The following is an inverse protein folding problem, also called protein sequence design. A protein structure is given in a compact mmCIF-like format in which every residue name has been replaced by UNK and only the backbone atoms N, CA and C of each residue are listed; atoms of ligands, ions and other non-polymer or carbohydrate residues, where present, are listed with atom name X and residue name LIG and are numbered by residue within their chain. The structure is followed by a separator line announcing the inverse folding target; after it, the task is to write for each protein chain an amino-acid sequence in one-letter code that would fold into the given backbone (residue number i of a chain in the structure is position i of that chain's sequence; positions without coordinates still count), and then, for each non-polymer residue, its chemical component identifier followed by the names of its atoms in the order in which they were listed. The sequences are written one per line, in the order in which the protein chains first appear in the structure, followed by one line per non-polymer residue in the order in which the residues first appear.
data_IF_060309698264
#
_entry.id   IF_060309698264
#
_cell.length_a   1.000
_cell.length_b   1.000
_cell.length_c   1.000
_cell.angle_alpha   90.00
_cell.angle_beta   90.00
_cell.angle_gamma   90.00
#
_symmetry.space_group_name_H-M   'P 1'
#
loop_
_entity.id
_entity.type
_entity.pdbx_description
1 polymer ?
#
# COMPACT_ATOMS: atom_id res chain seq x y z
N UNK A 1 17.69 -20.69 -9.02
CA UNK A 1 16.31 -20.12 -9.30
C UNK A 1 15.70 -21.28 -8.48
N UNK A 2 15.45 -21.30 -7.57
CA UNK A 2 14.39 -22.02 -6.97
C UNK A 2 13.07 -21.89 -7.04
N UNK A 3 12.42 -23.36 -8.03
CA UNK A 3 11.01 -22.95 -8.29
C UNK A 3 10.15 -23.34 -7.60
N UNK A 4 10.01 -23.29 -6.76
CA UNK A 4 8.47 -23.69 -5.71
C UNK A 4 8.68 -22.91 -4.64
N UNK A 5 9.02 -21.76 -4.69
CA UNK A 5 8.34 -20.59 -3.91
C UNK A 5 7.26 -19.63 -3.55
N UNK A 6 6.18 -19.99 -2.96
CA UNK A 6 4.83 -19.25 -3.55
C UNK A 6 5.51 -17.58 -3.67
N UNK A 7 4.39 -17.22 -4.63
CA UNK A 7 4.51 -15.72 -4.34
C UNK A 7 5.45 -14.91 -5.12
N UNK A 8 6.42 -15.63 -5.45
CA UNK A 8 7.79 -14.61 -5.74
C UNK A 8 7.37 -13.40 -6.98
N UNK A 9 7.70 -12.62 -6.64
CA UNK A 9 7.63 -11.26 -7.70
C UNK A 9 8.94 -11.43 -8.42
N UNK A 10 8.38 -10.96 -9.41
CA UNK A 10 9.55 -10.78 -10.53
C UNK A 10 9.38 -9.73 -11.16
N UNK A 11 10.18 -9.22 -12.01
CA UNK A 11 10.27 -7.46 -13.03
C UNK A 11 9.17 -7.93 -13.82
N UNK A 12 8.51 -8.53 -14.71
CA UNK A 12 7.85 -9.05 -15.68
C UNK A 12 6.31 -8.96 -14.55
N UNK A 13 6.08 -9.40 -13.44
CA UNK A 13 5.07 -9.39 -13.00
C UNK A 13 5.12 -8.07 -12.31
N UNK A 14 5.60 -6.91 -12.08
CA UNK A 14 5.80 -5.88 -11.53
C UNK A 14 5.47 -4.73 -13.00
N UNK A 15 5.96 -5.19 -14.03
CA UNK A 15 5.58 -4.27 -15.39
C UNK A 15 4.49 -4.45 -15.93
N UNK A 16 3.32 -5.99 -15.75
CA UNK A 16 2.35 -6.11 -15.76
C UNK A 16 1.38 -5.29 -14.79
N UNK A 17 1.90 -4.87 -13.90
CA UNK A 17 1.12 -4.20 -12.79
C UNK A 17 1.24 -3.01 -13.26
N UNK A 18 2.09 -2.73 -13.39
CA UNK A 18 2.30 -1.00 -13.50
C UNK A 18 2.16 -0.82 -14.92
N UNK A 19 2.05 -1.29 -15.83
CA UNK A 19 1.14 -1.13 -17.55
C UNK A 19 -0.70 -1.76 -17.12
N UNK A 20 -0.92 -2.58 -16.37
CA UNK A 20 -2.45 -2.55 -15.95
C UNK A 20 -2.88 -1.07 -15.19
N UNK A 21 -2.25 -0.49 -14.18
CA UNK A 21 -1.70 0.87 -13.62
C UNK A 21 -2.54 2.23 -14.25
N UNK A 22 -1.23 2.29 -15.63
CA UNK A 22 -1.43 3.23 -16.32
C UNK A 22 -2.59 2.93 -17.95
N UNK A 23 -2.89 1.58 -17.69
CA UNK A 23 -4.35 1.68 -18.55
C UNK A 23 -5.29 1.83 -17.82
N UNK A 24 -5.58 2.56 -16.55
CA UNK A 24 -6.49 2.96 -16.08
C UNK A 24 -7.20 4.28 -16.92
N UNK A 25 -8.60 4.16 -16.89
CA UNK A 25 -9.21 5.29 -17.01
C UNK A 25 -8.71 6.60 -16.53
N UNK A 26 -8.74 7.51 -17.38
CA UNK A 26 -7.88 8.64 -16.81
C UNK A 26 -8.92 9.47 -16.21
N UNK A 27 -10.15 9.14 -16.15
CA UNK A 27 -11.26 9.73 -15.39
C UNK A 27 -11.37 9.44 -13.95
N UNK A 28 -10.47 7.97 -13.51
CA UNK A 28 -10.67 7.20 -12.55
C UNK A 28 -9.06 7.21 -11.74
N UNK A 29 -8.80 8.36 -11.70
CA UNK A 29 -7.01 8.51 -11.05
C UNK A 29 -7.22 7.83 -9.85
N UNK A 30 -8.65 7.36 -9.40
CA UNK A 30 -8.37 6.72 -7.68
C UNK A 30 -8.00 5.30 -7.87
N UNK A 31 -7.68 4.77 -8.95
CA UNK A 31 -7.78 3.68 -8.91
C UNK A 31 -6.06 2.85 -8.45
N UNK A 32 -6.20 1.55 -7.42
CA UNK A 32 -4.99 1.47 -7.00
C UNK A 32 -4.47 -0.25 -7.21
N UNK A 33 -3.66 -0.46 -7.42
CA UNK A 33 -2.94 -1.84 -7.42
C UNK A 33 -1.86 -2.02 -6.64
N UNK A 34 -2.11 -3.38 -5.56
CA UNK A 34 -1.82 -3.48 -4.72
C UNK A 34 -1.29 -4.98 -4.47
N UNK A 35 0.15 -4.77 -3.85
CA UNK A 35 0.55 -6.45 -3.73
C UNK A 35 0.86 -6.38 -2.01
N UNK A 36 0.63 -7.54 -1.52
CA UNK A 36 0.90 -7.77 -0.29
C UNK A 36 1.83 -9.12 -0.84
N UNK A 37 3.06 -9.33 0.02
CA UNK A 37 4.18 -10.12 0.21
C UNK A 37 4.00 -11.52 1.26
N UNK A 38 4.10 -12.34 1.14
CA UNK A 38 4.43 -13.50 2.19
C UNK A 38 5.20 -12.67 3.83
N UNK A 39 4.08 -13.03 4.94
CA UNK A 39 4.45 -12.26 5.75
C UNK A 39 3.84 -11.34 6.01
N UNK A 40 3.31 -10.29 4.78
CA UNK A 40 2.56 -9.18 4.96
C UNK A 40 1.06 -9.01 4.64
N UNK A 41 0.27 -10.11 5.23
CA UNK A 41 -0.78 -10.29 4.98
C UNK A 41 -1.37 -10.51 4.23
N UNK A 42 -0.52 -11.24 2.76
CA UNK A 42 -1.25 -12.40 2.14
C UNK A 42 -1.86 -13.34 2.45
N UNK A 43 -2.99 -13.28 1.85
CA UNK A 43 -4.09 -14.77 2.37
C UNK A 43 -4.48 -15.89 1.60
N UNK A 44 -3.69 -15.69 -0.05
CA UNK A 44 -3.64 -17.08 -0.97
C UNK A 44 -2.36 -16.99 -1.22
N UNK A 45 -1.83 -18.48 -1.72
CA UNK A 45 -0.40 -18.84 -1.77
C UNK A 45 -0.37 -18.65 -3.43
N UNK A 46 -1.17 -17.95 -4.13
CA UNK A 46 -0.21 -17.91 -5.57
C UNK A 46 -0.49 -16.50 -5.78
N UNK A 47 0.43 -15.60 -6.57
CA UNK A 47 1.03 -14.45 -7.03
C UNK A 47 -0.08 -13.56 -7.36
N UNK A 48 -0.53 -12.87 -6.72
CA UNK A 48 -1.70 -12.10 -7.02
C UNK A 48 -1.56 -10.49 -6.52
N UNK A 49 -2.17 -9.71 -7.59
CA UNK A 49 -2.07 -8.03 -7.49
C UNK A 49 -3.83 -7.91 -7.18
N UNK A 50 -4.03 -7.07 -6.01
CA UNK A 50 -5.61 -6.35 -5.76
C UNK A 50 -5.50 -5.01 -6.22
N UNK A 51 -7.00 -4.99 -6.59
CA UNK A 51 -7.43 -3.48 -7.31
C UNK A 51 -8.60 -3.47 -6.72
N UNK A 52 -8.40 -1.95 -6.18
CA UNK A 52 -9.63 -1.47 -5.92
C UNK A 52 -9.74 0.08 -6.25
N UNK A 53 -10.78 0.64 -5.74
CA UNK A 53 -10.73 2.16 -6.08
C UNK A 53 -11.91 2.74 -4.60
N UNK A 54 -11.14 3.60 -4.19
CA UNK A 54 -11.27 3.95 -3.06
C UNK A 54 -12.72 4.82 -2.69
N UNK A 55 -12.77 5.94 -3.74
CA UNK A 55 -14.19 6.90 -3.71
C UNK A 55 -15.10 5.62 -4.65
N UNK A 56 -15.49 4.38 -4.65
CA UNK A 56 -16.46 4.01 -4.95
C UNK A 56 -16.55 4.03 -6.20
N UNK A 57 -18.23 3.68 -6.89
CA UNK A 57 -18.29 3.99 -8.36
C UNK A 57 -19.42 5.22 -8.26
N UNK A 58 -18.83 5.83 -9.06
CA UNK A 58 -19.49 7.70 -9.24
C UNK A 58 -21.01 7.25 -10.11
N UNK A 59 -21.58 6.23 -10.45
CA UNK A 59 -22.63 6.22 -11.26
C UNK A 59 -23.64 5.93 -10.51
N UNK A 60 -23.64 5.37 -8.94
CA UNK A 60 -24.71 5.64 -8.06
C UNK A 60 -25.11 6.57 -8.08
N UNK A 61 -26.33 7.34 -8.67
CA UNK A 61 -26.94 8.73 -8.26
C UNK A 61 -27.05 8.44 -6.75
N UNK A 62 -26.43 9.69 -6.26
CA UNK A 62 -26.29 10.40 -4.46
C UNK A 62 -27.60 9.55 -3.84
N UNK A 63 -27.85 8.48 -2.75
CA UNK A 63 -29.08 8.08 -2.39
C UNK A 63 -30.05 9.16 -2.06
N UNK A 64 -31.02 9.59 -2.78
CA UNK A 64 -31.66 10.87 -2.04
C UNK A 64 -31.56 11.01 -0.50
N UNK A 65 -31.82 12.30 0.48
CA UNK A 65 -31.54 12.55 0.98
C UNK A 65 -32.51 11.69 2.12
N UNK A 66 -33.71 11.18 1.79
CA UNK A 66 -34.35 10.74 2.51
C UNK A 66 -34.22 8.74 2.85
N UNK A 67 -33.25 8.47 2.16
CA UNK A 67 -32.81 7.07 2.19
C UNK A 67 -32.18 6.94 3.96
N UNK A 68 -32.32 6.11 4.51
CA UNK A 68 -31.83 5.83 5.77
C UNK A 68 -30.40 5.12 5.97
N UNK A 69 -29.38 6.21 5.94
CA UNK A 69 -27.66 6.08 5.68
C UNK A 69 -27.07 4.89 5.93
N UNK A 70 -26.91 5.02 4.80
CA UNK A 70 -25.92 3.77 3.90
C UNK A 70 -25.15 2.79 4.95
N UNK A 71 -24.96 2.93 6.19
CA UNK A 71 -24.32 2.28 7.21
C UNK A 71 -25.28 1.47 7.72
N UNK A 72 -26.51 1.37 7.85
CA UNK A 72 -27.73 0.39 8.34
C UNK A 72 -27.47 -0.85 7.19
N UNK A 73 -27.21 -0.46 5.74
CA UNK A 73 -27.15 -2.01 4.97
C UNK A 73 -25.40 -2.84 4.92
N UNK A 74 -24.89 -2.23 4.86
CA UNK A 74 -23.26 -2.65 4.76
C UNK A 74 -23.24 -4.00 6.11
N UNK A 75 -23.59 -3.31 6.93
CA UNK A 75 -23.52 -4.53 8.37
C UNK A 75 -23.53 -6.19 8.70
N UNK A 76 -23.85 -6.29 7.18
CA UNK A 76 -24.56 -7.83 6.96
C UNK A 76 -23.24 -8.49 6.17
N UNK A 77 -22.55 -7.62 5.72
CA UNK A 77 -21.41 -8.23 5.13
C UNK A 77 -20.00 -8.81 5.64
N UNK A 78 -19.47 -8.41 6.55
CA UNK A 78 -18.72 -8.70 7.37
C UNK A 78 -16.92 -8.21 7.14
N UNK A 79 -18.24 -6.45 7.45
CA UNK A 79 -16.61 -5.76 7.24
C UNK A 79 -17.36 -3.87 6.83
N UNK A 80 -16.25 -2.99 7.98
CA UNK A 80 -17.24 -1.93 7.32
C UNK A 80 -15.70 -0.79 7.27
N UNK A 81 -15.87 -0.60 5.86
CA UNK A 81 -14.64 0.57 5.26
C UNK A 81 -14.92 1.92 5.90
N UNK A 82 -14.30 2.66 6.98
CA UNK A 82 -14.35 4.13 6.95
C UNK A 82 -12.78 4.65 6.63
N UNK A 83 -12.99 5.57 5.36
CA UNK A 83 -11.98 6.80 5.43
C UNK A 83 -11.99 7.26 7.06
N UNK A 84 -10.70 7.19 7.48
CA UNK A 84 -10.64 8.33 8.75
C UNK A 84 -9.96 9.60 8.31
N UNK A 85 -11.28 10.62 7.95
CA UNK A 85 -11.02 11.99 7.45
C UNK A 85 -11.11 11.61 5.91
N UNK A 86 -11.97 11.83 5.19
CA UNK A 86 -12.06 11.78 3.94
C UNK A 86 -11.18 12.73 3.10
N UNK A 87 -10.12 11.93 3.00
CA UNK A 87 -8.93 12.15 2.25
C UNK A 87 -9.98 13.34 0.90
N UNK A 88 -9.31 13.83 0.20
CA UNK A 88 -9.45 14.14 -1.28
C UNK A 88 -9.83 13.18 -2.00
N UNK A 89 -10.95 12.95 -2.76
CA UNK A 89 -11.57 11.93 -3.33
C UNK A 89 -10.92 10.78 -3.89
N UNK A 90 -10.72 9.81 -3.18
CA UNK A 90 -10.09 8.98 -4.09
C UNK A 90 -8.53 8.53 -3.74
N UNK A 91 -8.00 9.41 -3.00
CA UNK A 91 -6.41 9.19 -2.36
C UNK A 91 -6.15 9.14 -1.24
N UNK A 92 -5.31 7.91 -0.61
CA UNK A 92 -5.02 7.79 0.39
C UNK A 92 -4.22 8.20 1.38
N UNK A 93 -4.53 7.93 2.61
CA UNK A 93 -3.61 8.76 3.64
C UNK A 93 -1.83 9.10 3.48
N UNK A 94 -1.71 7.85 3.11
CA UNK A 94 -0.28 7.50 2.44
C UNK A 94 0.44 8.44 1.14
N UNK A 95 -0.87 8.47 0.63
CA UNK A 95 -0.63 9.58 -0.81
C UNK A 95 -0.38 11.14 -0.40
N UNK A 96 -0.82 11.37 0.74
CA UNK A 96 -0.80 12.63 1.33
C UNK A 96 0.17 13.08 2.37
N UNK A 97 1.11 11.46 2.29
CA UNK A 97 2.29 11.96 3.37
C UNK A 97 3.11 12.80 2.83
N UNK A 98 3.67 13.53 3.49
CA UNK A 98 4.98 14.38 2.98
C UNK A 98 6.44 13.66 2.94
N UNK A 99 7.22 13.92 1.64
CA UNK A 99 8.54 12.87 1.58
C UNK A 99 9.19 13.65 3.35
N UNK A 100 9.78 12.90 3.96
CA UNK A 100 10.61 13.15 4.82
C UNK A 100 12.02 13.45 4.63
N UNK A 101 12.55 12.59 3.67
CA UNK A 101 13.63 12.65 2.94
C UNK A 101 14.12 12.17 1.47
N UNK A 102 14.72 13.02 0.41
CA UNK A 102 15.35 12.29 -0.46
C UNK A 102 16.02 11.38 -0.54
N UNK A 103 16.37 10.28 -0.67
CA UNK A 103 17.14 9.18 -0.66
C UNK A 103 18.22 9.04 -2.18
N UNK A 104 17.52 8.91 -3.19
CA UNK A 104 18.35 8.47 -4.42
C UNK A 104 17.46 10.01 -5.31
N UNK A 105 17.96 10.25 -6.27
CA UNK A 105 17.53 10.89 -7.54
C UNK A 105 18.11 10.42 -8.84
N UNK A 106 17.34 9.45 -9.75
CA UNK A 106 18.30 9.44 -11.00
C UNK A 106 17.53 10.22 -12.47
N UNK A 107 17.80 9.64 -13.25
CA UNK A 107 17.30 10.41 -14.22
C UNK A 107 15.46 10.29 -14.93
N UNK A 108 15.50 9.15 -14.34
CA UNK A 108 13.79 8.46 -14.51
C UNK A 108 13.14 8.61 -13.32
N UNK A 109 13.55 9.11 -12.06
CA UNK A 109 13.26 8.14 -10.62
C UNK A 109 13.14 9.13 -9.53
N UNK A 110 12.94 9.52 -8.60
CA UNK A 110 13.30 10.04 -7.62
C UNK A 110 12.27 8.87 -6.31
N UNK A 111 13.16 8.47 -5.67
CA UNK A 111 13.33 7.55 -4.17
C UNK A 111 13.36 8.60 -3.17
N UNK A 112 12.39 8.19 -2.12
CA UNK A 112 12.20 9.20 -0.56
C UNK A 112 11.49 8.06 0.28
N UNK A 113 12.31 8.67 1.43
CA UNK A 113 11.63 8.21 2.50
C UNK A 113 10.06 9.04 2.92
N UNK A 114 9.34 8.55 3.15
CA UNK A 114 7.93 8.94 3.84
C UNK A 114 8.15 9.49 5.08
N UNK A 115 7.26 10.99 5.77
CA UNK A 115 7.07 10.91 7.06
C UNK A 115 5.39 10.19 7.06
N UNK A 116 5.81 8.88 7.69
CA UNK A 116 4.75 7.94 7.62
C UNK A 116 5.11 7.33 8.75
N UNK A 117 4.03 6.92 9.72
CA UNK A 117 4.10 6.06 10.52
C UNK A 117 5.00 4.67 10.83
N UNK A 118 4.57 4.17 9.85
CA UNK A 118 5.35 2.86 9.07
C UNK A 118 6.34 3.12 8.13
N UNK A 119 7.72 2.90 8.64
CA UNK A 119 9.12 3.03 7.27
C UNK A 119 8.21 2.68 5.78
N UNK A 120 8.49 3.59 4.98
CA UNK A 120 8.11 3.62 3.74
C UNK A 120 8.62 4.53 2.53
N UNK A 121 9.04 3.95 1.50
CA UNK A 121 9.95 4.15 -0.16
C UNK A 121 9.04 4.61 -0.69
N UNK A 122 8.97 5.92 -1.08
CA UNK A 122 8.23 6.45 -2.45
C UNK A 122 8.82 6.47 -3.60
N UNK A 123 8.45 5.81 -4.56
CA UNK A 123 9.47 5.77 -5.62
C UNK A 123 8.19 6.73 -6.95
N UNK A 124 8.61 7.51 -7.19
CA UNK A 124 7.97 8.75 -8.13
C UNK A 124 8.34 8.80 -10.01
N UNK A 125 8.21 8.93 -10.95
CA UNK A 125 8.84 9.36 -11.88
C UNK A 125 9.16 10.44 -12.09
N UNK A 126 10.20 10.42 -12.39
CA UNK A 126 11.13 11.86 -12.79
C UNK A 126 10.49 12.55 -13.71
N UNK A 127 10.54 13.66 -14.15
CA UNK A 127 9.36 14.63 -15.06
C UNK A 127 10.77 14.96 -16.28
N UNK A 128 10.72 13.64 -17.08
CA UNK A 128 11.51 13.19 -18.79
C UNK A 128 10.86 12.51 -19.69
N UNK A 129 10.54 13.07 -21.10
CA UNK A 129 10.38 12.04 -22.06
C UNK A 129 10.65 11.12 -21.73
N UNK A 130 10.01 9.54 -21.83
CA UNK A 130 10.73 8.40 -21.61
C UNK A 130 9.42 7.49 -21.84
N UNK A 131 9.60 6.28 -21.16
CA UNK A 131 8.47 5.16 -20.84
C UNK A 131 8.97 5.01 -19.89
N UNK A 132 7.82 6.04 -18.94
CA UNK A 132 7.87 6.25 -17.76
C UNK A 132 7.19 4.60 -16.51
N UNK A 133 6.79 4.05 -17.34
CA UNK A 133 6.23 2.71 -16.90
C UNK A 133 7.31 1.93 -16.93
N UNK A 134 8.06 1.33 -17.66
CA UNK A 134 9.28 0.57 -17.66
C UNK A 134 9.84 1.28 -16.64
N UNK A 135 10.00 2.50 -16.20
CA UNK A 135 11.07 3.00 -15.69
C UNK A 135 10.77 2.61 -14.20
N UNK A 136 9.36 2.92 -13.91
CA UNK A 136 8.69 2.33 -12.42
C UNK A 136 8.73 0.79 -12.01
N UNK A 137 8.89 0.27 -12.92
CA UNK A 137 8.79 -0.98 -12.91
C UNK A 137 10.27 -1.88 -12.51
N UNK A 138 10.97 -1.13 -13.46
CA UNK A 138 12.63 -1.07 -12.76
C UNK A 138 12.97 -1.00 -11.32
N UNK A 139 12.64 -0.04 -11.17
CA UNK A 139 13.18 0.79 -9.71
C UNK A 139 11.80 -0.02 -8.65
N UNK A 140 10.68 -0.32 -8.59
CA UNK A 140 9.88 -1.24 -8.01
C UNK A 140 10.97 -2.91 -7.54
N UNK A 141 11.39 -3.48 -9.01
CA UNK A 141 12.17 -4.51 -8.91
C UNK A 141 13.33 -4.23 -7.82
N UNK A 142 14.53 -2.89 -8.25
CA UNK A 142 15.30 -2.81 -7.34
C UNK A 142 14.97 -2.81 -6.25
N UNK A 143 13.94 -2.14 -5.54
CA UNK A 143 13.26 -1.87 -4.29
C UNK A 143 13.07 -3.44 -3.49
N UNK A 144 12.58 -4.37 -4.64
CA UNK A 144 11.89 -5.51 -4.28
C UNK A 144 12.59 -6.66 -4.14
N UNK A 145 13.98 -7.09 -4.98
CA UNK A 145 14.57 -7.62 -5.05
C UNK A 145 15.95 -7.65 -3.86
N UNK A 146 16.39 -6.07 -3.17
CA UNK A 146 16.51 -6.25 -2.23
C UNK A 146 16.15 -6.58 -0.85
N UNK A 147 14.26 -6.56 -0.74
CA UNK A 147 14.06 -7.05 -0.15
C UNK A 147 13.89 -8.54 -0.12
N UNK A 148 13.52 -9.13 -0.83
CA UNK A 148 13.37 -10.71 -1.38
C UNK A 148 14.76 -11.56 -0.95
N UNK A 149 16.00 -10.59 -0.99
CA UNK A 149 17.06 -10.98 -0.82
C UNK A 149 17.37 -10.99 0.64
N UNK A 150 17.38 -9.93 1.22
CA UNK A 150 16.76 -10.15 2.76
C UNK A 150 15.71 -10.67 3.60
N UNK A 151 14.55 -11.29 3.14
CA UNK A 151 13.90 -11.85 3.11
C UNK A 151 12.23 -11.04 4.42
N UNK A 152 12.70 -9.71 3.93
CA UNK A 152 11.89 -9.01 4.30
C UNK A 152 10.42 -8.87 3.95
N UNK A 153 9.26 -9.25 4.30
CA UNK A 153 7.75 -8.65 4.30
C UNK A 153 7.56 -7.56 3.82
N UNK A 154 6.68 -7.25 3.42
CA UNK A 154 6.60 -5.86 2.44
C UNK A 154 4.91 -6.04 1.83
N UNK A 155 4.80 -4.75 1.87
CA UNK A 155 3.15 -4.27 1.09
C UNK A 155 4.07 -3.65 -0.40
N UNK A 156 3.01 -3.14 -1.49
CA UNK A 156 3.14 -2.78 -2.48
C UNK A 156 2.12 -2.05 -3.21
N UNK A 157 1.88 -0.56 -2.94
CA UNK A 157 0.77 0.05 -3.56
C UNK A 157 1.17 1.11 -4.88
N UNK A 158 0.51 1.13 -6.30
CA UNK A 158 0.85 1.35 -6.87
C UNK A 158 -0.23 2.56 -7.38
N UNK A 159 -0.27 3.73 -7.62
CA UNK A 159 -1.32 4.91 -7.63
C UNK A 159 -1.19 5.98 -9.23
N UNK A 160 -1.84 7.10 -9.14
CA UNK A 160 -1.88 7.79 -10.25
C UNK A 160 -0.69 7.25 -11.46
N UNK A 161 -1.94 5.73 -12.03
CA UNK A 161 -1.52 6.04 -13.08
C UNK A 161 -0.14 4.54 -13.32
N UNK A 162 0.22 4.61 -12.16
CA UNK A 162 1.65 3.84 -12.19
C UNK A 162 2.85 4.71 -11.99
N UNK A 163 2.66 6.39 -11.74
CA UNK A 163 3.32 7.48 -11.69
C UNK A 163 4.05 7.55 -10.35
N UNK A 164 3.42 7.25 -9.48
CA UNK A 164 3.81 6.95 -8.17
C UNK A 164 3.85 5.45 -7.36
N UNK A 165 4.58 5.06 -6.59
CA UNK A 165 4.27 3.82 -5.43
C UNK A 165 4.79 4.05 -4.56
N UNK A 166 4.52 3.16 -3.69
CA UNK A 166 4.76 2.61 -2.15
C UNK A 166 5.28 1.42 -1.72
N UNK A 167 6.60 1.35 -1.42
CA UNK A 167 6.96 0.23 -1.01
C UNK A 167 6.72 0.27 0.80
N UNK A 168 6.52 -0.42 1.75
CA UNK A 168 6.89 -0.60 2.97
C UNK A 168 7.13 -1.67 3.26
N UNK A 169 8.92 -2.36 3.44
CA UNK A 169 9.25 -3.15 4.26
C UNK A 169 8.70 -3.09 5.99
N UNK A 170 8.46 -4.06 6.24
CA UNK A 170 7.64 -4.59 7.00
C UNK A 170 8.18 -5.45 8.38
N UNK A 171 7.53 -5.28 9.74
CA UNK A 171 7.69 -6.46 10.66
C UNK A 171 6.65 -7.81 9.97
N UNK A 172 7.36 -9.13 10.55
CA UNK A 172 6.10 -10.27 10.31
C UNK A 172 5.21 -9.84 10.43
N UNK A 173 3.73 -10.21 10.01
CA UNK A 173 2.14 -10.03 10.29
C UNK A 173 2.01 -10.37 11.75
N UNK A 174 1.05 -10.11 12.33
CA UNK A 174 0.78 -9.92 13.39
C UNK A 174 -0.87 -9.53 13.26
N UNK A 175 -1.44 -9.79 14.43
CA UNK A 175 -2.79 -9.22 14.49
C UNK A 175 -2.75 -8.23 15.27
N UNK A 176 -2.54 -7.18 14.78
CA UNK A 176 -3.07 -5.50 15.35
C UNK A 176 -3.74 -5.25 16.85
N UNK A 177 -3.84 -5.52 17.89
CA UNK A 177 -4.73 -4.96 18.97
C UNK A 177 -4.81 -4.23 19.41
N UNK A 178 -5.64 -3.24 19.41
CA UNK A 178 -5.58 -2.46 20.38
C UNK A 178 -5.29 -2.36 22.12
N UNK A 179 -6.23 -2.94 22.83
CA UNK A 179 -5.44 -3.39 23.78
C UNK A 179 -5.60 -4.50 24.40
N UNK A 180 -5.53 -5.54 25.28
CA UNK A 180 -5.73 -6.28 25.82
C UNK A 180 -7.25 -7.10 25.78
N UNK A 181 -7.86 -6.58 25.89
CA UNK A 181 -9.87 -6.93 25.63
C UNK A 181 -10.33 -6.81 24.32
N UNK A 182 -9.33 -7.18 23.52
CA UNK A 182 -9.74 -6.48 22.10
C UNK A 182 -10.14 -8.33 21.66
N UNK A 183 -11.21 -8.26 21.36
CA UNK A 183 -12.01 -9.81 21.31
C UNK A 183 -11.17 -11.13 20.27
N UNK A 184 -11.42 -12.54 20.21
CA UNK A 184 -11.69 -13.08 19.38
C UNK A 184 -11.58 -13.19 18.38
N UNK A 185 -10.48 -13.19 17.33
CA UNK A 185 -11.53 -13.39 15.77
C UNK A 185 -11.28 -11.15 15.87
N UNK A 186 -10.77 -10.55 16.56
CA UNK A 186 -11.19 -9.24 16.10
C UNK A 186 -9.72 -8.21 16.24
N UNK A 187 -9.83 -7.31 16.54
CA UNK A 187 -8.55 -6.71 15.92
C UNK A 187 -7.98 -6.35 14.22
N UNK A 188 -6.80 -5.42 13.96
CA UNK A 188 -6.53 -5.26 13.06
C UNK A 188 -5.78 -5.80 11.99
N UNK A 189 -6.18 -6.66 11.01
CA UNK A 189 -5.16 -7.20 9.88
C UNK A 189 -4.31 -6.19 8.36
N UNK A 190 -3.78 -5.68 8.88
CA UNK A 190 -2.90 -4.53 8.15
C UNK A 190 -2.04 -4.78 6.98
N UNK A 191 -2.83 -4.75 6.29
CA UNK A 191 -2.39 -5.34 4.84
C UNK A 191 -2.25 -4.41 3.89
N UNK A 192 -2.15 -3.96 2.45
CA UNK A 192 -1.72 -3.12 1.61
C UNK A 192 -2.96 -1.39 1.80
N UNK A 193 -3.93 -2.12 2.12
CA UNK A 193 -5.32 -1.11 2.27
C UNK A 193 -5.24 -0.36 3.23
N UNK A 194 -5.03 -1.06 4.39
CA UNK A 194 -5.39 -0.56 5.66
C UNK A 194 -3.68 0.44 5.88
N UNK A 195 -2.68 -0.10 5.70
CA UNK A 195 -1.79 0.51 5.66
C UNK A 195 -1.23 1.89 4.93
N UNK A 196 -2.33 1.30 3.61
CA UNK A 196 -2.33 3.05 2.92
C UNK A 196 -3.11 4.13 3.87
N UNK A 197 -4.07 3.56 4.75
CA UNK A 197 -4.66 4.29 5.71
C UNK A 197 -6.73 4.09 5.65
N UNK A 198 -7.02 3.14 4.74
CA UNK A 198 -8.09 2.37 4.88
C UNK A 198 -8.29 1.66 5.80
N UNK A 199 -8.98 1.72 7.05
CA UNK A 199 -8.86 0.97 8.09
C UNK A 199 -10.67 0.07 8.13
N UNK A 200 -9.97 -1.10 8.02
CA UNK A 200 -10.89 -2.71 8.08
C UNK A 200 -11.33 -3.03 9.65
N UNK A 201 -12.44 -2.47 10.08
CA UNK A 201 -12.62 -3.34 11.41
C UNK A 201 -13.56 -4.14 11.10
N UNK A 202 -13.01 -5.42 11.41
CA UNK A 202 -13.97 -6.65 11.75
C UNK A 202 -15.22 -6.92 12.89
N UNK A 203 -14.42 -5.93 13.87
CA UNK A 203 -16.09 -5.68 14.99
C UNK A 203 -15.90 -4.43 15.62
N UNK A 204 -17.55 -4.05 15.78
CA UNK A 204 -17.87 -2.66 16.16
C UNK A 204 -17.44 -1.99 16.77
N UNK A 205 -16.74 -3.03 18.28
CA UNK A 205 -15.99 -2.05 18.86
C UNK A 205 -14.49 -1.43 18.64
N UNK A 206 -14.13 -2.37 17.97
CA UNK A 206 -12.95 -1.49 16.94
C UNK A 206 -13.51 -0.52 16.39
N UNK A 207 -14.15 -0.73 15.74
CA UNK A 207 -15.17 0.53 14.72
C UNK A 207 -15.24 1.58 15.49
N UNK A 208 -15.89 1.94 16.55
CA UNK A 208 -16.44 2.95 17.18
C UNK A 208 -15.53 3.80 17.93
N UNK A 209 -14.33 3.07 18.23
CA UNK A 209 -13.15 3.49 18.88
C UNK A 209 -12.10 3.63 18.29
N UNK A 210 -11.71 3.08 17.07
CA UNK A 210 -10.24 3.15 16.41
C UNK A 210 -9.71 4.75 16.32
N UNK A 211 -9.35 5.62 16.16
CA UNK A 211 -8.79 6.67 16.45
C UNK A 211 -7.35 6.98 15.49
N UNK A 212 -7.21 8.12 14.76
CA UNK A 212 -5.99 8.19 14.20
C UNK A 212 -4.35 7.65 15.09
N UNK A 213 -4.85 8.39 16.18
CA UNK A 213 -3.71 8.41 17.08
C UNK A 213 -3.30 6.61 17.56
N UNK A 214 -4.35 5.62 17.77
CA UNK A 214 -4.10 4.18 17.64
C UNK A 214 -3.77 3.70 16.82
N UNK A 215 -3.95 3.88 15.27
CA UNK A 215 -3.27 4.08 13.58
C UNK A 215 -1.90 3.67 13.87
N UNK A 216 -1.57 5.14 14.01
CA UNK A 216 -0.21 5.89 14.75
C UNK A 216 0.92 4.15 15.43
N UNK A 217 0.27 4.57 16.40
CA UNK A 217 0.46 3.77 17.32
C UNK A 217 1.17 2.15 16.85
N UNK A 218 0.15 1.69 16.58
CA UNK A 218 -0.10 0.52 16.16
C UNK A 218 0.81 0.47 15.18
N UNK A 219 1.34 1.34 14.13
CA UNK A 219 2.05 1.15 12.57
C UNK A 219 3.29 1.08 13.31
N UNK A 220 3.39 1.79 14.29
CA UNK A 220 5.15 1.99 14.88
C UNK A 220 5.33 0.62 15.48
N UNK A 221 4.26 0.08 16.64
CA UNK A 221 4.80 -1.18 17.37
C UNK A 221 4.61 -2.46 15.65
N UNK A 222 3.44 -2.50 15.16
CA UNK A 222 3.36 -3.99 14.71
C UNK A 222 4.06 -4.41 12.97
N UNK A 223 4.24 -2.73 12.76
CA UNK A 223 4.27 -2.90 11.05
C UNK A 223 5.72 -2.41 10.62
N UNK A 224 6.48 -0.89 11.44
CA UNK A 224 7.42 -0.38 11.00
C UNK A 224 8.60 -1.35 11.45
N UNK A 225 9.29 -0.89 9.75
CA UNK A 225 10.60 -1.48 9.89
C UNK A 225 11.36 -0.81 8.86
N UNK A 226 12.83 -0.61 9.80
CA UNK A 226 14.14 0.28 9.34
C UNK A 226 15.22 -0.40 9.36
N UNK A 227 15.68 -0.75 8.74
CA UNK A 227 17.38 -1.20 8.95
C UNK A 227 18.37 0.22 7.85
N UNK A 228 19.30 0.18 8.58
CA UNK A 228 20.47 1.15 7.84
C UNK A 228 20.55 0.41 6.57
N UNK A 229 21.43 -0.76 6.83
CA UNK A 229 21.65 -1.58 5.55
C UNK A 229 20.80 -1.88 4.95
N UNK A 230 19.30 -2.51 5.04
CA UNK A 230 18.94 -2.32 3.87
C UNK A 230 18.08 -0.96 3.31
N UNK A 231 18.19 0.33 4.21
CA UNK A 231 18.16 1.10 3.26
C UNK A 231 19.14 1.48 2.07
N UNK A 232 20.63 1.35 2.82
CA UNK A 232 21.53 1.80 1.74
C UNK A 232 21.76 1.03 0.90
N UNK A 233 21.08 -0.75 0.29
CA UNK A 233 21.21 -1.08 -0.23
C UNK A 233 20.20 -0.93 -1.20
N UNK A 234 19.50 -0.33 -1.17
CA UNK A 234 17.80 -0.39 -1.54
C UNK A 234 18.44 0.85 -2.46
N UNK A 235 19.35 2.16 -1.90
CA UNK A 235 19.33 3.42 -2.55
C UNK A 235 20.46 3.02 -3.24
N UNK A 236 20.97 1.92 -3.00
CA UNK A 236 22.26 1.84 -3.95
C UNK A 236 21.82 0.89 -5.18
N UNK A 237 20.74 0.18 -5.18
CA UNK A 237 20.04 -1.16 -6.08
C UNK A 237 19.01 0.21 -7.15
N UNK A 238 18.09 0.82 -6.53
CA UNK A 238 18.02 2.09 -7.66
C UNK A 238 18.57 2.76 -8.15
N UNK A 239 19.80 3.65 -7.41
CA UNK A 239 21.07 4.61 -8.26
C UNK A 239 21.73 3.97 -9.31
N UNK A 240 21.58 2.02 -9.24
CA UNK A 240 22.43 1.94 -10.45
C UNK A 240 21.19 0.88 -11.29
N UNK A 241 20.07 1.67 -11.12
CA UNK A 241 18.67 0.78 -12.21
C UNK A 241 19.29 1.83 -13.25
N UNK A 242 19.34 0.81 -14.29
CA UNK A 242 19.63 0.93 -15.42
C UNK A 242 18.36 1.16 -16.40
N UNK A 243 17.74 2.12 -16.53
CA UNK A 243 16.47 2.29 -17.37
C UNK A 243 16.68 3.61 -18.34
#
# INVERSE_FOLDING_TARGET
MAPDRPQVLALDALEVAVAFASAADADRDDMKVTFNSLGAWASVNHLHFHVFWPSGRQDQESPSVDEPAAADRILDSGGCMIPLREPPFGRMPIELAKPKRMLATTSSLNLEELDYPAYTFRLTAAAVDGDSGSSMAAGLWSIVSVLLRLDIPHNILICQRGEVAFVTPRQPQMVSRLDEDTPEGGGLHIACAELGGYMICFDQRTYDRLVEADVCRLFQRDIHFSNADMIADVVTAVTHCQV
#
